data_IF_463468146063
#
_entry.id   IF_463468146063
#
_cell.length_a   1.000
_cell.length_b   1.000
_cell.length_c   1.000
_cell.angle_alpha   90.00
_cell.angle_beta   90.00
_cell.angle_gamma   90.00
#
_symmetry.space_group_name_H-M   'P 1'
#
loop_
_entity.id
_entity.type
_entity.pdbx_description
1 polymer ?
#
# COMPACT_ATOMS: atom_id res chain seq x y z
N UNK A 1 -22.81 21.31 -1.20
CA UNK A 1 -21.58 20.77 -2.24
C UNK A 1 -20.56 20.23 -1.83
N UNK A 2 -19.88 19.07 -1.89
CA UNK A 2 -18.80 18.90 -1.17
C UNK A 2 -17.47 19.24 -1.76
N UNK A 3 -16.71 20.10 -1.38
CA UNK A 3 -15.14 20.28 -2.09
C UNK A 3 -14.89 19.26 -2.61
N UNK A 4 -14.14 19.59 -3.94
CA UNK A 4 -13.52 18.73 -5.06
C UNK A 4 -11.78 18.68 -3.96
N UNK A 5 -11.86 16.98 -3.37
CA UNK A 5 -10.72 16.76 -2.92
C UNK A 5 -9.78 16.58 -3.40
N UNK A 6 -9.25 16.74 -4.43
CA UNK A 6 -8.15 16.31 -5.48
C UNK A 6 -7.28 16.82 -5.13
N UNK A 7 -5.92 15.92 -4.77
CA UNK A 7 -4.80 16.21 -4.62
C UNK A 7 -3.36 15.31 -5.42
N UNK A 8 -2.02 15.41 -5.54
CA UNK A 8 -1.32 14.70 -5.27
C UNK A 8 -1.22 13.43 -5.13
N UNK A 9 -1.00 12.01 -5.64
CA UNK A 9 -1.38 10.83 -4.64
C UNK A 9 -0.55 10.62 -3.23
N UNK A 10 0.92 11.29 -3.55
CA UNK A 10 1.85 11.11 -2.78
C UNK A 10 1.64 12.31 -1.42
N UNK A 11 0.88 13.52 -1.91
CA UNK A 11 0.09 14.29 -0.58
C UNK A 11 -1.16 13.72 0.15
N UNK A 12 -1.82 12.84 -1.06
CA UNK A 12 -3.08 12.22 -0.41
C UNK A 12 -2.70 11.08 0.72
N UNK A 13 -1.55 10.54 0.62
CA UNK A 13 -0.75 9.38 1.41
C UNK A 13 -0.47 9.90 2.60
N UNK A 14 0.84 11.03 2.09
CA UNK A 14 1.43 11.28 3.73
C UNK A 14 0.40 12.32 4.85
N UNK A 15 -0.76 12.38 3.78
CA UNK A 15 -1.19 13.28 4.98
C UNK A 15 -2.60 12.01 5.39
N UNK A 16 -2.89 10.82 5.15
CA UNK A 16 -3.54 9.48 5.71
C UNK A 16 -2.65 8.65 6.38
N UNK A 17 -1.66 8.55 6.05
CA UNK A 17 -0.98 7.53 6.58
C UNK A 17 -0.28 7.49 7.74
N UNK A 18 0.35 7.47 8.54
CA UNK A 18 1.65 7.92 9.60
C UNK A 18 2.21 6.20 9.88
N UNK A 19 3.30 6.76 10.53
CA UNK A 19 4.33 5.44 11.00
C UNK A 19 4.02 4.50 11.97
N UNK A 20 3.11 3.29 11.89
CA UNK A 20 2.69 2.17 12.45
C UNK A 20 1.25 2.01 12.11
N UNK A 21 0.69 2.52 11.16
CA UNK A 21 -0.63 2.58 10.93
C UNK A 21 -1.00 1.02 10.11
N UNK A 22 -1.98 0.62 10.27
CA UNK A 22 -2.75 -0.45 9.90
C UNK A 22 -3.57 -0.35 8.36
N UNK A 23 -3.11 -0.56 7.10
CA UNK A 23 -3.85 -0.16 6.03
C UNK A 23 -4.36 -1.26 5.08
N UNK A 24 -5.86 -0.90 5.00
CA UNK A 24 -5.94 -1.42 4.14
C UNK A 24 -6.28 -1.49 2.18
N UNK A 25 -6.47 -1.87 0.94
CA UNK A 25 -6.81 -1.84 -0.15
C UNK A 25 -7.69 -2.04 -0.74
N UNK A 26 -8.72 -1.74 -1.15
CA UNK A 26 -9.23 -2.70 -2.16
C UNK A 26 -8.93 -4.15 -2.88
N UNK A 27 -9.07 -5.59 -3.36
CA UNK A 27 -8.42 -6.04 -3.05
C UNK A 27 -8.39 -6.37 -4.89
N UNK A 28 -7.70 -7.29 -5.78
CA UNK A 28 -7.82 -8.02 -7.10
C UNK A 28 -7.81 -6.56 -7.88
N UNK A 29 -8.70 -6.33 -8.63
CA UNK A 29 -8.87 -5.13 -9.57
C UNK A 29 -9.25 -3.95 -9.23
N UNK A 30 -9.75 -3.67 -7.83
CA UNK A 30 -9.82 -2.78 -7.52
C UNK A 30 -8.69 -2.12 -7.06
N UNK A 31 -7.38 -3.00 -6.85
CA UNK A 31 -6.54 -2.34 -6.42
C UNK A 31 -6.18 -0.62 -6.86
N UNK A 32 -5.58 0.23 -6.13
CA UNK A 32 -5.33 1.49 -6.47
C UNK A 32 -3.73 1.71 -6.44
N UNK A 33 -4.12 0.91 -7.61
CA UNK A 33 -2.06 0.83 -8.54
C UNK A 33 -1.29 2.29 -8.43
N UNK A 34 -1.90 3.08 -8.72
CA UNK A 34 -1.34 4.78 -8.77
C UNK A 34 -1.13 4.58 -7.36
N UNK A 35 -1.93 4.43 -5.88
CA UNK A 35 -1.32 4.63 -4.71
C UNK A 35 -0.24 4.12 -4.07
N UNK A 36 -0.83 2.53 -4.78
CA UNK A 36 0.57 1.96 -4.26
C UNK A 36 1.96 1.97 -4.70
N UNK A 37 2.15 2.31 -6.42
CA UNK A 37 3.26 2.84 -6.69
C UNK A 37 3.74 4.07 -5.85
N UNK A 38 2.90 5.36 -5.35
CA UNK A 38 3.60 6.78 -4.52
C UNK A 38 4.02 6.02 -3.56
N UNK A 39 3.61 5.19 -2.89
CA UNK A 39 3.73 4.29 -1.83
C UNK A 39 5.18 3.62 -1.45
N UNK A 40 5.69 2.82 -2.98
CA UNK A 40 6.95 2.30 -2.87
C UNK A 40 7.98 3.45 -3.72
N UNK A 41 7.08 4.23 -4.10
CA UNK A 41 8.53 5.23 -4.40
C UNK A 41 8.83 6.48 -3.58
N UNK A 42 8.20 6.30 -2.52
CA UNK A 42 7.96 7.27 -1.14
C UNK A 42 8.31 6.21 -0.19
N UNK A 43 8.54 4.77 -0.01
CA UNK A 43 9.03 3.93 1.40
C UNK A 43 9.50 4.59 2.08
N UNK A 44 10.43 5.78 2.46
CA UNK A 44 11.28 5.84 3.30
C UNK A 44 10.43 7.01 4.20
N UNK A 45 9.85 7.72 3.99
CA UNK A 45 8.63 8.12 5.02
C UNK A 45 7.64 7.78 5.05
N UNK A 46 7.66 6.14 5.29
CA UNK A 46 6.97 4.87 6.10
C UNK A 46 7.65 4.58 6.96
N UNK A 47 7.09 3.96 8.25
CA UNK A 47 8.02 3.30 9.35
C UNK A 47 7.04 2.24 9.47
N UNK A 48 7.27 0.63 9.61
CA UNK A 48 6.46 -0.09 10.20
C UNK A 48 4.62 0.14 9.95
N UNK A 49 4.84 0.25 8.57
CA UNK A 49 2.66 -0.16 8.06
C UNK A 49 2.30 -0.88 7.79
N UNK A 50 1.35 -2.00 8.64
CA UNK A 50 1.09 -2.87 8.12
C UNK A 50 -0.36 -3.01 7.23
N UNK A 51 0.25 -3.98 6.19
CA UNK A 51 -0.54 -3.53 4.71
C UNK A 51 -1.46 -5.15 4.56
N UNK A 52 -2.62 -4.52 4.97
CA UNK A 52 -3.30 -5.79 4.80
C UNK A 52 -3.84 -5.77 3.52
N UNK A 53 -3.27 -7.17 2.73
CA UNK A 53 -3.76 -7.35 1.51
C UNK A 53 -4.98 -8.82 1.42
N UNK A 54 -5.14 -8.72 0.10
CA UNK A 54 -6.81 -9.63 0.04
C UNK A 54 -5.70 -10.41 -0.98
N UNK A 55 -6.80 -11.24 -2.37
CA UNK A 55 -6.75 -11.39 -3.73
C UNK A 55 -5.69 -10.69 -4.42
N UNK A 56 -4.42 -10.82 -5.11
CA UNK A 56 -3.55 -10.75 -6.18
C UNK A 56 -3.57 -10.71 -7.10
N UNK A 57 -3.40 -10.08 -7.85
CA UNK A 57 -3.42 -10.53 -10.08
C UNK A 57 -1.87 -10.10 -10.26
N UNK A 58 -0.81 -9.80 -9.63
CA UNK A 58 0.37 -9.84 -9.95
C UNK A 58 1.57 -9.38 -8.90
N UNK A 59 2.57 -8.94 -8.46
CA UNK A 59 3.22 -8.30 -7.52
C UNK A 59 2.87 -7.14 -6.96
N UNK A 60 3.12 -7.09 -5.39
CA UNK A 60 2.77 -6.13 -4.47
C UNK A 60 3.60 -5.15 -4.16
N UNK A 61 3.66 -4.04 -4.96
CA UNK A 61 4.76 -3.30 -4.78
C UNK A 61 5.12 -2.79 -3.61
N UNK A 62 4.18 -2.88 -2.07
CA UNK A 62 4.94 -2.80 -1.20
C UNK A 62 5.63 -3.86 -0.41
N UNK A 63 5.56 -5.11 -1.54
CA UNK A 63 6.33 -5.98 -0.89
C UNK A 63 7.85 -6.53 -1.57
N UNK A 64 8.27 -5.70 -1.82
CA UNK A 64 9.68 -5.70 -2.97
C UNK A 64 10.96 -5.71 -1.89
N UNK A 65 11.84 -6.55 -1.77
CA UNK A 65 12.84 -6.56 -1.05
C UNK A 65 13.36 -4.78 -0.89
N UNK A 66 13.62 -4.47 0.61
CA UNK A 66 14.60 -3.36 0.64
C UNK A 66 13.61 -2.50 1.20
N UNK A 67 11.66 -3.05 1.48
CA UNK A 67 11.00 -2.23 2.05
C UNK A 67 10.32 -2.41 3.12
N UNK A 68 11.05 -3.35 3.71
CA UNK A 68 10.60 -4.59 5.05
C UNK A 68 10.75 -3.58 6.05
N UNK A 69 11.38 -2.33 6.21
CA UNK A 69 11.62 -1.51 7.47
C UNK A 69 10.17 -0.50 7.13
N UNK A 70 9.29 -0.14 6.00
CA UNK A 70 8.95 0.61 6.04
C UNK A 70 7.19 -0.40 5.77
N UNK A 71 7.11 -1.20 5.38
CA UNK A 71 5.97 -1.96 4.80
C UNK A 71 6.23 -3.36 5.41
N UNK A 72 4.87 -3.86 6.42
CA UNK A 72 4.76 -5.47 6.73
C UNK A 72 3.20 -6.10 6.15
N UNK A 73 3.66 -6.39 4.90
CA UNK A 73 2.58 -7.00 4.22
C UNK A 73 2.19 -8.32 5.02
N UNK A 74 0.48 -8.24 4.82
CA UNK A 74 0.06 -9.41 5.73
C UNK A 74 -1.70 -9.38 4.64
N UNK A 75 -1.24 -11.19 4.30
CA UNK A 75 -2.24 -11.30 3.66
C UNK A 75 -3.07 -12.38 3.96
N UNK A 76 -4.36 -11.95 3.99
CA UNK A 76 -5.99 -12.65 4.51
C UNK A 76 -6.43 -13.81 3.31
N UNK A 77 -5.62 -14.04 1.50
CA UNK A 77 -5.80 -14.49 1.02
C UNK A 77 -4.66 -15.65 0.26
N UNK A 78 -4.11 -16.49 -0.47
CA UNK A 78 -3.08 -17.03 -0.75
C UNK A 78 -3.34 -16.89 -2.05
N UNK A 79 -2.16 -15.91 -2.33
CA UNK A 79 -2.04 -15.90 -4.22
C UNK A 79 -0.44 -16.11 -4.39
N UNK A 80 -0.34 -16.39 -5.81
CA UNK A 80 0.95 -16.97 -6.30
C UNK A 80 2.17 -15.54 -5.26
N UNK A 81 1.91 -14.72 -5.53
CA UNK A 81 2.68 -13.35 -5.25
C UNK A 81 3.02 -13.48 -3.74
N UNK A 82 2.76 -14.65 -3.12
CA UNK A 82 2.96 -14.24 -1.40
C UNK A 82 3.05 -15.75 -0.93
N UNK A 83 4.03 -16.48 -1.97
CA UNK A 83 4.76 -18.09 -1.89
C UNK A 83 6.26 -17.49 -0.67
N UNK A 84 6.39 -17.97 0.45
CA UNK A 84 7.35 -17.96 1.36
C UNK A 84 8.68 -18.59 0.52
#
# INVERSE_FOLDING_TARGET
MKMPRRCPAREALRKAIRPGDRIFFSIASGQPQTLLRALADDFEFYRGVEVINGVLLGEHPLAKKGMESSFRCISFQNSPAFRP
#
